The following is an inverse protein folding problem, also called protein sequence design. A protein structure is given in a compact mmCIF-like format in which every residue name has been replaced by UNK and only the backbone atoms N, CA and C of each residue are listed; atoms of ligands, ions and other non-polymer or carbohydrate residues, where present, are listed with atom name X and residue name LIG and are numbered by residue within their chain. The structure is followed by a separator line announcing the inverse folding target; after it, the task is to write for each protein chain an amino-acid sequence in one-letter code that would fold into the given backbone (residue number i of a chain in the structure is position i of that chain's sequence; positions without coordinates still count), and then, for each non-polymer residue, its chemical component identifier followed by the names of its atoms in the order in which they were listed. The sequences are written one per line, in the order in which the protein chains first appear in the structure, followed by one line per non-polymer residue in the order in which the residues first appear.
data_IF_845847146712
#
_entry.id   IF_845847146712
#
_cell.length_a   1.000
_cell.length_b   1.000
_cell.length_c   1.000
_cell.angle_alpha   90.00
_cell.angle_beta   90.00
_cell.angle_gamma   90.00
#
_symmetry.space_group_name_H-M   'P 1'
#
loop_
_entity.id
_entity.type
_entity.pdbx_description
1 polymer ?
#
# COMPACT_ATOMS: atom_id res chain seq x y z
N UNK A 1 1.16 -16.81 -2.64
CA UNK A 1 -0.49 -17.49 -2.28
C UNK A 1 -1.42 -16.40 -3.43
N UNK A 2 -1.55 -15.36 -2.98
CA UNK A 2 -2.64 -14.62 -3.91
C UNK A 2 -3.20 -15.26 -5.16
N UNK A 3 -1.94 -15.59 -6.12
CA UNK A 3 -2.25 -15.85 -6.87
C UNK A 3 -3.31 -17.64 -6.79
N UNK A 4 -2.79 -18.13 -6.12
CA UNK A 4 -3.34 -19.51 -5.80
C UNK A 4 -4.95 -19.52 -5.17
N UNK A 5 -4.90 -18.12 -4.31
CA UNK A 5 -6.00 -17.83 -3.77
C UNK A 5 -7.17 -17.31 -4.74
N UNK A 6 -6.90 -17.16 -6.34
CA UNK A 6 -7.70 -16.61 -7.17
C UNK A 6 -7.55 -15.31 -7.82
N UNK A 7 -6.63 -14.08 -7.22
CA UNK A 7 -6.47 -13.06 -7.49
C UNK A 7 -5.19 -13.22 -8.72
N UNK A 8 -5.78 -12.29 -9.82
CA UNK A 8 -4.56 -11.93 -10.41
C UNK A 8 -3.37 -11.02 -10.04
N UNK A 9 -2.40 -11.47 -9.75
CA UNK A 9 -1.14 -10.58 -9.21
C UNK A 9 -0.14 -10.53 -10.67
N UNK A 10 -0.27 -9.32 -10.80
CA UNK A 10 1.12 -7.68 -11.62
C UNK A 10 1.66 -7.47 -10.52
N UNK A 11 2.77 -7.36 -11.48
CA UNK A 11 4.07 -7.08 -10.17
C UNK A 11 4.45 -6.01 -11.26
N UNK A 12 4.89 -4.62 -10.30
CA UNK A 12 5.26 -3.23 -10.69
C UNK A 12 6.85 -3.51 -11.18
N UNK A 13 7.63 -2.87 -11.97
CA UNK A 13 8.67 -2.76 -12.55
C UNK A 13 9.53 -2.68 -11.05
N UNK A 14 11.01 -3.57 -11.42
CA UNK A 14 11.76 -3.30 -10.31
C UNK A 14 10.74 -3.42 -8.76
N UNK A 15 10.49 -5.10 -8.65
CA UNK A 15 9.70 -5.36 -7.49
C UNK A 15 10.41 -4.77 -6.30
N UNK A 16 11.83 -5.65 -6.42
CA UNK A 16 12.88 -5.73 -5.43
C UNK A 16 13.01 -3.94 -4.81
N UNK A 17 12.56 -2.69 -5.25
CA UNK A 17 13.19 -1.48 -4.71
C UNK A 17 12.45 -1.35 -3.57
N UNK A 18 12.91 -0.55 -2.63
CA UNK A 18 12.20 -0.58 -1.13
C UNK A 18 11.20 0.96 -1.09
N UNK A 19 10.10 1.03 -0.25
CA UNK A 19 9.00 1.73 -0.32
C UNK A 19 9.63 3.32 0.17
N UNK A 20 10.36 3.29 0.92
CA UNK A 20 10.99 4.37 1.23
C UNK A 20 10.45 4.72 2.99
N UNK A 21 10.06 4.09 3.52
CA UNK A 21 9.29 3.90 4.77
C UNK A 21 10.57 3.83 6.09
N UNK A 22 11.71 2.56 5.89
CA UNK A 22 13.07 2.71 6.64
C UNK A 22 12.76 2.50 8.00
N UNK A 23 11.72 2.59 9.22
CA UNK A 23 11.88 3.43 10.59
C UNK A 23 12.48 4.66 10.14
N UNK A 24 13.50 4.91 11.40
CA UNK A 24 14.33 6.15 11.74
C UNK A 24 15.09 6.86 10.11
N UNK A 25 15.69 5.91 9.47
CA UNK A 25 16.07 6.31 8.25
C UNK A 25 15.01 7.37 7.59
N UNK A 26 14.11 7.25 7.37
CA UNK A 26 13.24 7.82 6.64
C UNK A 26 12.96 9.34 7.45
N UNK A 27 13.31 9.41 8.66
CA UNK A 27 13.32 11.13 9.30
C UNK A 27 14.68 11.72 9.25
N UNK A 28 15.67 10.91 8.95
CA UNK A 28 17.21 10.84 8.54
C UNK A 28 17.54 11.48 7.25
N UNK A 29 16.60 10.81 6.15
CA UNK A 29 16.58 10.97 5.03
C UNK A 29 15.84 11.09 4.31
N UNK A 30 14.55 12.20 4.39
CA UNK A 30 13.82 12.19 4.08
C UNK A 30 13.07 12.45 2.53
N UNK A 31 14.25 13.35 2.11
CA UNK A 31 14.43 13.39 0.85
C UNK A 31 14.27 12.23 -0.15
N UNK A 32 15.75 11.03 0.28
CA UNK A 32 15.70 9.93 -0.66
C UNK A 32 14.41 8.82 0.01
N UNK A 33 13.87 8.74 1.03
CA UNK A 33 12.42 8.13 1.82
C UNK A 33 11.51 8.67 0.10
N UNK A 34 11.40 9.81 -0.16
CA UNK A 34 10.55 10.47 -1.05
C UNK A 34 10.65 9.91 -2.26
N UNK A 35 12.08 9.96 -2.90
CA UNK A 35 12.11 9.57 -4.29
C UNK A 35 12.30 7.78 -3.98
N UNK A 36 12.48 7.33 -3.59
CA UNK A 36 12.11 5.92 -3.41
C UNK A 36 10.55 5.40 -3.17
N UNK A 37 9.58 6.04 -2.82
CA UNK A 37 8.30 6.19 -2.60
C UNK A 37 8.00 6.60 -3.87
N UNK A 38 8.00 7.60 -4.56
CA UNK A 38 7.10 7.91 -6.06
C UNK A 38 7.71 7.35 -6.72
N UNK A 39 8.77 6.56 -7.22
CA UNK A 39 9.78 5.47 -7.26
C UNK A 39 8.82 4.65 -7.85
N UNK A 40 8.50 3.57 -6.28
CA UNK A 40 7.56 3.13 -6.32
C UNK A 40 6.00 2.79 -6.42
N UNK A 41 5.72 3.67 -6.24
CA UNK A 41 4.23 4.08 -6.75
C UNK A 41 3.96 4.38 -8.23
N UNK A 42 4.66 5.07 -8.88
CA UNK A 42 4.48 5.10 -10.27
C UNK A 42 4.85 3.79 -10.95
N UNK A 43 6.04 3.11 -10.62
CA UNK A 43 5.66 1.71 -10.87
C UNK A 43 4.72 0.68 -10.46
N UNK A 44 4.00 0.80 -9.51
CA UNK A 44 2.87 -0.04 -8.89
C UNK A 44 1.52 0.65 -10.17
N UNK A 45 0.86 1.94 -10.26
CA UNK A 45 0.17 2.55 -11.33
C UNK A 45 0.34 2.20 -12.58
N UNK A 46 1.27 2.15 -12.61
CA UNK A 46 1.57 1.81 -13.89
C UNK A 46 1.23 0.76 -14.83
N UNK A 47 0.89 -0.53 -13.75
CA UNK A 47 0.41 -1.31 -14.01
C UNK A 47 -1.54 -1.64 -13.72
N UNK A 48 -1.98 -0.29 -13.32
CA UNK A 48 -3.58 -0.12 -13.03
C UNK A 48 -4.06 -0.96 -12.21
N UNK A 49 -3.47 -1.62 -11.29
CA UNK A 49 -4.01 -2.76 -10.07
C UNK A 49 -5.28 -2.19 -9.39
N UNK A 50 -6.36 -2.91 -9.54
CA UNK A 50 -7.60 -2.38 -8.19
C UNK A 50 -7.11 -2.11 -6.83
N UNK A 51 -6.34 -3.05 -6.62
CA UNK A 51 -5.88 -2.88 -5.25
C UNK A 51 -4.56 -3.26 -4.75
N UNK A 52 -3.64 -2.47 -3.98
CA UNK A 52 -2.41 -2.65 -3.56
C UNK A 52 -2.32 -3.56 -2.44
N UNK A 53 -1.80 -4.77 -2.26
CA UNK A 53 -1.08 -5.84 -0.97
C UNK A 53 -0.13 -5.99 -0.66
N UNK A 54 0.52 -5.19 0.69
CA UNK A 54 1.50 -5.64 1.39
C UNK A 54 1.55 -6.14 2.68
N UNK A 55 2.54 -6.66 3.07
CA UNK A 55 2.91 -7.31 4.06
C UNK A 55 3.54 -6.39 5.47
N UNK A 56 3.68 -5.21 5.43
CA UNK A 56 4.51 -4.20 6.08
C UNK A 56 3.87 -2.99 6.01
N UNK A 57 3.32 -2.94 7.42
CA UNK A 57 2.73 -1.44 7.94
C UNK A 57 3.29 -0.48 7.48
N UNK A 58 4.62 -0.15 7.64
CA UNK A 58 5.44 1.05 6.97
C UNK A 58 5.40 1.25 5.39
N UNK A 59 5.35 -0.29 4.57
CA UNK A 59 5.01 0.11 3.38
C UNK A 59 3.72 0.27 2.97
N UNK A 60 3.06 0.52 3.68
CA UNK A 60 1.46 0.11 3.49
C UNK A 60 1.11 1.85 3.68
N UNK A 61 1.60 2.76 5.04
CA UNK A 61 1.38 4.08 5.15
C UNK A 61 2.12 4.92 4.43
N UNK A 62 3.53 4.33 3.71
CA UNK A 62 4.45 4.99 3.23
C UNK A 62 4.17 5.20 1.54
N UNK A 63 3.33 4.02 1.06
CA UNK A 63 2.46 4.12 -0.10
C UNK A 63 1.46 4.63 -0.17
N UNK A 64 0.83 4.71 0.64
CA UNK A 64 -0.74 4.92 1.02
C UNK A 64 -0.45 6.43 1.06
N UNK A 65 0.55 7.27 1.53
CA UNK A 65 0.51 8.47 1.50
C UNK A 65 0.80 8.94 0.35
N UNK A 66 0.92 8.25 -0.37
CA UNK A 66 1.13 8.60 -2.11
C UNK A 66 0.57 8.04 -3.31
N UNK A 67 -0.44 7.15 -2.83
CA UNK A 67 -1.51 6.30 -4.21
C UNK A 67 -2.67 6.59 -3.64
N UNK A 68 -3.73 6.60 -4.60
CA UNK A 68 -5.04 6.73 -4.56
C UNK A 68 -5.76 5.02 -4.42
N UNK A 69 -4.85 4.45 -4.93
CA UNK A 69 -5.52 2.97 -5.22
C UNK A 69 -5.39 2.22 -3.27
N UNK A 70 -6.59 1.43 -3.03
CA UNK A 70 -6.94 1.12 -1.75
C UNK A 70 -5.51 -0.24 -1.79
N UNK A 71 -4.88 0.30 -0.22
CA UNK A 71 -4.14 -0.50 0.11
C UNK A 71 -4.62 -1.39 1.50
N UNK A 72 -4.18 -2.71 1.12
CA UNK A 72 -4.47 -4.12 2.18
C UNK A 72 -3.73 -4.64 2.48
N UNK A 73 -3.47 -5.30 3.69
CA UNK A 73 -2.45 -6.44 3.95
C UNK A 73 -2.87 -7.07 3.60
N UNK A 74 -1.87 -8.08 3.02
CA UNK A 74 -1.91 -9.38 2.31
C UNK A 74 -3.18 -10.52 2.61
N UNK A 75 -3.02 -10.52 4.34
CA UNK A 75 -3.57 -11.55 4.92
C UNK A 75 -5.27 -11.43 5.21
N UNK A 76 -5.24 -10.05 5.05
CA UNK A 76 -7.16 -9.62 4.45
C UNK A 76 -7.47 -9.84 3.39
N UNK A 77 -6.87 -10.01 2.24
CA UNK A 77 -6.96 -10.73 0.83
C UNK A 77 -7.17 -12.37 1.18
N UNK A 78 -6.13 -12.73 1.84
CA UNK A 78 -6.02 -13.98 2.26
C UNK A 78 -7.80 -14.86 3.17
N UNK A 79 -8.17 -14.02 3.92
CA UNK A 79 -9.36 -13.99 4.63
C UNK A 79 -10.12 -14.24 4.66
N UNK A 80 -10.29 -12.94 3.20
CA UNK A 80 -11.30 -12.72 2.44
C UNK A 80 -11.68 -13.62 1.74
N UNK A 81 -10.41 -14.20 0.62
CA UNK A 81 -10.79 -15.45 -0.29
C UNK A 81 -11.18 -16.24 0.24
N UNK A 82 -10.98 -17.03 1.92
CA UNK A 82 -11.29 -18.35 2.40
C UNK A 82 -12.61 -17.90 2.92
N UNK A 83 -13.46 -16.75 3.15
CA UNK A 83 -14.65 -16.32 3.43
C UNK A 83 -15.15 -15.91 4.91
N UNK A 84 -14.01 -14.74 5.00
CA UNK A 84 -13.73 -13.57 6.15
C UNK A 84 -14.45 -12.57 5.37
N UNK A 85 -13.99 -11.67 6.63
CA UNK A 85 -14.98 -10.37 5.92
C UNK A 85 -14.35 -9.65 4.76
N UNK A 86 -15.28 -8.71 3.88
CA UNK A 86 -14.23 -7.70 3.32
C UNK A 86 -13.71 -7.13 3.96
N UNK A 87 -12.41 -6.61 3.00
CA UNK A 87 -11.45 -5.59 3.64
C UNK A 87 -12.08 -4.25 4.22
N UNK A 88 -11.70 -4.28 4.88
CA UNK A 88 -12.20 -2.17 5.29
C UNK A 88 -11.58 -1.05 4.56
N UNK A 89 -10.59 -1.13 3.93
CA UNK A 89 -9.92 -0.34 3.16
C UNK A 89 -10.69 -0.30 1.62
N UNK A 90 -11.26 -1.80 1.46
CA UNK A 90 -12.12 -1.46 0.22
C UNK A 90 -13.10 -0.87 0.12
N UNK A 91 -13.53 -0.36 1.24
CA UNK A 91 -15.07 0.34 1.09
C UNK A 91 -14.67 1.65 1.89
N UNK A 92 -13.92 2.32 2.01
CA UNK A 92 -13.10 3.47 2.47
C UNK A 92 -12.70 4.12 1.12
N UNK A 93 -13.44 3.92 -0.22
CA UNK A 93 -12.77 4.22 -1.62
C UNK A 93 -14.22 5.42 -1.36
N UNK A 94 -15.28 5.56 -0.25
CA UNK A 94 -16.09 6.42 -0.16
C UNK A 94 -16.16 7.00 1.27
N UNK A 95 -15.30 6.99 2.05
CA UNK A 95 -14.64 7.91 3.43
C UNK A 95 -13.63 8.78 3.22
N UNK A 96 -14.24 9.74 3.51
CA UNK A 96 -13.45 11.47 3.36
C UNK A 96 -12.32 11.41 4.72
N UNK A 97 -11.47 12.14 4.24
CA UNK A 97 -10.48 12.73 5.21
C UNK A 97 -10.31 12.34 6.83
N UNK A 98 -9.36 11.84 6.73
CA UNK A 98 -9.37 11.13 8.52
C UNK A 98 -9.29 12.44 9.51
N UNK A 99 -10.35 13.25 9.82
CA UNK A 99 -10.35 14.16 11.20
C UNK A 99 -8.98 14.12 12.19
N UNK A 100 -7.67 14.42 11.68
CA UNK A 100 -7.32 14.02 13.04
C UNK A 100 -6.93 15.60 13.48
N UNK A 101 -7.92 15.61 14.80
CA UNK A 101 -7.50 17.41 14.97
C UNK A 101 -5.94 17.62 15.25
N UNK A 102 -5.51 18.33 14.93
CA UNK A 102 -4.15 19.03 15.33
C UNK A 102 -4.51 20.13 16.38
N UNK A 103 -3.71 19.58 17.59
CA UNK A 103 -3.90 19.63 18.50
C UNK A 103 -2.78 20.64 18.63
N UNK A 104 -3.06 22.00 18.62
CA UNK A 104 -1.89 23.00 18.66
C UNK A 104 -1.13 23.51 19.92
#
# INVERSE_FOLDING_TARGET
LLKKAGFKVVEPSDPHLCCGSAGTYNLMQPEISKQLRDRKVRSIEAKNPDIIAAGNIGCMMQIGSASGIPIVHTVELLDWATGGPRPPALDRAEAAEPQVPILR
#
